data_IF_354050025924
#
_entry.id   IF_354050025924
#
_cell.length_a   1.000
_cell.length_b   1.000
_cell.length_c   1.000
_cell.angle_alpha   90.00
_cell.angle_beta   90.00
_cell.angle_gamma   90.00
#
_symmetry.space_group_name_H-M   'P 1'
#
loop_
_entity.id
_entity.type
_entity.pdbx_description
1 polymer ?
#
# COMPACT_ATOMS: atom_id res chain seq x y z
N UNK A 1 18.40 -6.61 2.57
CA UNK A 1 17.22 -5.85 1.61
C UNK A 1 17.14 -4.65 2.52
N UNK A 2 16.94 -3.52 1.58
CA UNK A 2 16.67 -2.42 2.59
C UNK A 2 15.34 -1.43 1.11
N UNK A 3 14.39 -1.26 1.91
CA UNK A 3 13.38 -0.50 1.25
C UNK A 3 13.95 1.15 0.68
N UNK A 4 13.39 1.42 -0.44
CA UNK A 4 13.61 2.78 -1.18
C UNK A 4 12.73 3.47 -1.15
N UNK A 5 11.81 3.74 -0.48
CA UNK A 5 10.79 3.89 -0.33
C UNK A 5 10.06 4.41 -1.52
N UNK A 6 10.58 6.11 -1.24
CA UNK A 6 10.26 6.97 -2.27
C UNK A 6 10.69 6.94 -3.30
N UNK A 7 11.36 5.96 -3.68
CA UNK A 7 12.01 5.53 -5.24
C UNK A 7 11.17 4.04 -6.02
N UNK A 8 10.36 3.74 -4.92
CA UNK A 8 9.64 2.73 -5.52
C UNK A 8 10.57 1.50 -5.83
N UNK A 9 11.68 1.35 -4.85
CA UNK A 9 12.86 0.40 -5.16
C UNK A 9 12.92 -0.71 -3.68
N UNK A 10 14.04 -1.66 -4.11
CA UNK A 10 14.41 -2.19 -3.41
C UNK A 10 16.09 -2.75 -3.28
N UNK A 11 16.96 -1.91 -2.12
CA UNK A 11 18.18 -2.25 -2.51
C UNK A 11 18.94 -3.71 -1.97
N UNK A 12 19.92 -4.34 -2.57
CA UNK A 12 20.35 -5.63 -2.24
C UNK A 12 21.85 -4.93 -1.71
N UNK A 13 22.08 -5.27 -0.69
CA UNK A 13 23.10 -4.97 -0.06
C UNK A 13 24.04 -6.17 0.63
N UNK A 14 25.85 -6.44 0.11
CA UNK A 14 26.45 -7.54 0.83
C UNK A 14 26.81 -6.88 1.83
N UNK A 15 26.77 -7.62 3.07
CA UNK A 15 26.86 -7.29 4.29
C UNK A 15 28.58 -7.04 4.69
N UNK A 16 29.46 -8.40 4.08
CA UNK A 16 30.61 -8.72 4.26
C UNK A 16 31.26 -7.61 3.50
N UNK A 17 31.14 -6.88 2.30
CA UNK A 17 31.87 -6.10 1.55
C UNK A 17 30.80 -4.91 2.00
N UNK A 18 30.19 -4.63 2.38
CA UNK A 18 29.41 -3.03 2.85
C UNK A 18 28.96 -2.53 1.37
N UNK A 19 28.25 -3.29 0.35
CA UNK A 19 28.41 -2.87 -1.06
C UNK A 19 26.60 -3.03 -1.72
N UNK A 20 26.39 -2.00 -2.13
CA UNK A 20 25.06 -2.76 -2.44
C UNK A 20 25.29 -2.85 -3.92
N UNK A 21 24.81 -4.41 -4.03
CA UNK A 21 24.94 -5.16 -4.99
C UNK A 21 23.94 -4.77 -6.80
N UNK A 22 22.66 -4.88 -6.12
CA UNK A 22 21.92 -4.33 -6.73
C UNK A 22 20.70 -3.11 -6.53
N UNK A 23 20.18 -2.65 -7.52
CA UNK A 23 18.66 -2.16 -6.93
C UNK A 23 17.70 -2.36 -8.11
N UNK A 24 16.28 -3.03 -7.09
CA UNK A 24 15.21 -3.70 -8.00
C UNK A 24 14.15 -3.11 -7.87
N UNK A 25 13.76 -2.26 -8.82
CA UNK A 25 12.30 -1.50 -8.89
C UNK A 25 11.17 -2.57 -8.65
N UNK A 26 10.59 -2.03 -7.54
CA UNK A 26 9.11 -2.65 -7.46
C UNK A 26 8.21 -2.72 -8.27
N UNK A 27 8.08 -1.67 -9.49
CA UNK A 27 7.54 -1.62 -10.44
C UNK A 27 5.57 -0.98 -10.36
N UNK A 28 4.95 -1.27 -10.70
CA UNK A 28 3.36 -0.69 -10.73
C UNK A 28 2.34 -2.14 -10.68
N UNK A 29 1.31 -1.47 -9.63
CA UNK A 29 0.10 -2.40 -9.15
C UNK A 29 -0.56 -1.56 -10.39
N UNK A 30 -1.48 -2.46 -11.26
CA UNK A 30 -2.52 -2.08 -12.17
C UNK A 30 -3.86 -2.02 -11.40
N UNK A 31 -4.43 -0.91 -11.31
CA UNK A 31 -6.14 -0.58 -10.57
C UNK A 31 -6.93 -1.37 -11.84
N UNK A 32 -6.74 -0.98 -12.68
CA UNK A 32 -7.73 -1.77 -13.49
C UNK A 32 -8.12 -3.28 -13.69
N UNK A 33 -6.87 -4.29 -13.42
CA UNK A 33 -6.95 -5.30 -13.17
C UNK A 33 -8.48 -5.75 -11.92
N UNK A 34 -9.07 -6.62 -12.48
CA UNK A 34 -9.80 -7.75 -11.40
C UNK A 34 -9.28 -7.85 -9.95
N UNK A 35 -9.49 -7.67 -9.00
CA UNK A 35 -8.90 -7.90 -7.63
C UNK A 35 -7.82 -7.08 -7.38
N UNK A 36 -7.24 -6.01 -8.19
CA UNK A 36 -6.61 -4.34 -7.97
C UNK A 36 -7.75 -3.56 -7.59
N UNK A 37 -9.15 -3.50 -7.18
CA UNK A 37 -9.69 -2.43 -7.17
C UNK A 37 -9.44 -1.54 -5.94
N UNK A 38 -9.80 -0.49 -6.11
CA UNK A 38 -9.49 0.76 -4.33
C UNK A 38 -10.70 1.59 -4.19
N UNK A 39 -11.31 2.39 -3.44
CA UNK A 39 -11.99 3.18 -2.91
C UNK A 39 -11.05 4.28 -3.33
N UNK A 40 -11.65 5.38 -4.49
CA UNK A 40 -10.87 6.71 -5.16
C UNK A 40 -11.32 7.82 -4.22
N UNK A 41 -12.22 7.60 -3.67
CA UNK A 41 -13.23 8.91 -3.19
C UNK A 41 -13.76 9.30 -1.73
N UNK A 42 -13.40 10.67 -1.30
CA UNK A 42 -13.69 10.19 -0.15
C UNK A 42 -15.44 11.36 -0.60
N UNK A 43 -15.86 11.80 -1.26
CA UNK A 43 -17.03 12.43 -1.95
C UNK A 43 -18.10 11.67 -2.78
N UNK A 44 -18.38 11.10 -2.53
CA UNK A 44 -19.42 9.88 -3.11
C UNK A 44 -20.24 9.42 -2.33
N UNK A 45 -20.39 9.70 -1.07
CA UNK A 45 -20.65 8.68 0.26
C UNK A 45 -21.06 7.49 0.24
N UNK A 46 -20.26 6.62 -0.35
CA UNK A 46 -19.98 4.96 -0.09
C UNK A 46 -18.44 4.42 -0.19
N UNK A 47 -18.88 3.33 0.63
CA UNK A 47 -17.71 2.30 0.33
C UNK A 47 -17.41 2.02 -1.31
N UNK A 48 -16.77 2.87 -2.15
CA UNK A 48 -16.67 2.06 -3.40
C UNK A 48 -15.69 1.68 -4.25
N UNK A 49 -15.25 0.29 -3.84
CA UNK A 49 -14.00 -0.32 -3.73
C UNK A 49 -14.30 -1.12 -5.36
N UNK A 50 -13.72 -0.16 -6.55
CA UNK A 50 -13.72 -1.07 -8.10
C UNK A 50 -12.68 -0.60 -8.67
N UNK A 51 -12.23 -1.08 -10.18
CA UNK A 51 -10.94 -0.81 -10.83
C UNK A 51 -10.88 0.48 -10.95
N UNK A 52 -10.19 1.22 -11.70
CA UNK A 52 -9.88 2.24 -12.41
C UNK A 52 -8.59 2.24 -12.82
N UNK A 53 -8.95 3.20 -14.20
CA UNK A 53 -7.05 3.52 -15.07
C UNK A 53 -6.16 4.35 -13.92
N UNK A 54 -5.89 3.54 -13.03
CA UNK A 54 -4.44 3.83 -12.45
C UNK A 54 -3.75 3.14 -12.06
N UNK A 55 -2.65 3.07 -11.92
CA UNK A 55 -1.41 2.52 -11.44
C UNK A 55 -1.00 3.05 -10.53
N UNK A 56 -1.00 2.17 -9.63
CA UNK A 56 -0.28 2.33 -7.92
C UNK A 56 1.27 2.18 -7.72
N UNK A 57 1.89 3.05 -7.19
CA UNK A 57 3.44 2.41 -6.75
C UNK A 57 3.73 2.13 -5.31
N UNK A 58 4.45 1.02 -5.28
CA UNK A 58 4.07 0.61 -4.04
C UNK A 58 4.92 0.94 -3.32
N UNK A 59 6.19 1.81 -3.25
CA UNK A 59 6.48 2.50 -1.81
C UNK A 59 6.28 1.82 -0.69
N UNK A 60 7.41 0.47 -0.54
CA UNK A 60 6.96 0.17 0.73
C UNK A 60 8.04 0.93 1.93
N UNK A 61 7.42 0.66 2.97
CA UNK A 61 7.61 1.35 4.24
C UNK A 61 8.75 0.30 4.99
N UNK A 62 7.97 -0.70 5.19
CA UNK A 62 8.40 -1.56 6.11
C UNK A 62 9.01 -3.08 5.18
N UNK A 63 9.86 -4.02 5.45
CA UNK A 63 10.33 -5.04 4.86
C UNK A 63 10.28 -5.90 5.80
N UNK A 64 10.23 -7.28 5.56
CA UNK A 64 10.65 -8.23 6.56
C UNK A 64 11.47 -9.62 5.74
N UNK A 65 11.95 -10.24 6.00
CA UNK A 65 12.25 -11.36 5.31
C UNK A 65 11.78 -13.16 6.14
N UNK A 66 11.36 -13.92 5.10
CA UNK A 66 11.67 -15.05 6.21
C UNK A 66 11.60 -16.19 5.03
N UNK A 67 11.66 -17.75 5.39
CA UNK A 67 12.47 -19.04 4.84
C UNK A 67 11.29 -19.99 4.43
N UNK A 68 11.11 -20.35 3.57
CA UNK A 68 10.30 -21.28 3.10
C UNK A 68 11.02 -22.46 2.21
N UNK A 69 11.07 -23.72 2.94
CA UNK A 69 11.57 -24.86 2.24
C UNK A 69 13.50 -24.13 1.38
N UNK A 70 13.73 -23.84 2.08
CA UNK A 70 15.47 -22.80 1.91
C UNK A 70 15.34 -21.85 0.99
N UNK A 71 14.06 -21.75 0.68
CA UNK A 71 13.87 -20.38 -0.54
C UNK A 71 13.26 -18.90 0.90
N UNK A 72 14.69 -18.27 0.63
CA UNK A 72 14.13 -16.66 1.29
C UNK A 72 12.94 -15.87 0.29
N UNK A 73 12.14 -15.28 0.76
CA UNK A 73 10.88 -14.31 0.83
C UNK A 73 11.04 -13.27 1.58
N UNK A 74 10.65 -12.12 0.88
CA UNK A 74 10.60 -10.67 1.38
C UNK A 74 9.20 -10.48 1.36
N UNK A 75 8.55 -9.55 2.38
CA UNK A 75 7.52 -9.19 2.82
C UNK A 75 6.99 -7.55 2.55
N UNK A 76 6.53 -7.21 1.85
CA UNK A 76 6.72 -5.77 1.87
C UNK A 76 5.30 -5.30 2.69
N UNK A 77 4.95 -4.18 3.21
CA UNK A 77 3.67 -3.17 3.81
C UNK A 77 3.89 -2.07 2.61
N UNK A 78 2.76 -1.74 1.48
CA UNK A 78 3.19 -1.02 0.55
C UNK A 78 2.53 0.36 1.30
N UNK A 79 2.69 0.78 1.85
CA UNK A 79 2.31 2.50 2.64
C UNK A 79 1.93 3.64 1.64
N UNK A 80 2.78 3.79 0.45
CA UNK A 80 2.81 4.91 -0.22
C UNK A 80 3.35 6.28 0.07
N UNK A 81 4.25 6.75 0.92
CA UNK A 81 5.00 7.90 1.40
C UNK A 81 4.80 8.69 -0.35
N UNK A 82 5.39 9.88 0.01
CA UNK A 82 5.49 10.95 -1.34
C UNK A 82 6.65 11.71 -1.26
N UNK A 83 7.23 12.18 -1.54
CA UNK A 83 8.42 13.29 -1.86
C UNK A 83 7.47 14.60 -1.78
N UNK A 84 6.98 15.12 -0.92
CA UNK A 84 6.26 16.15 -0.26
C UNK A 84 6.53 17.09 0.46
N UNK A 85 7.37 16.58 1.56
CA UNK A 85 8.08 17.28 2.50
C UNK A 85 9.34 17.58 2.39
N UNK A 86 10.06 17.27 1.04
CA UNK A 86 11.27 18.10 0.73
C UNK A 86 11.75 19.16 0.12
N UNK A 87 12.47 20.21 0.82
CA UNK A 87 12.43 21.60 0.76
C UNK A 87 12.64 21.80 -0.68
N UNK A 88 11.20 22.48 -1.19
CA UNK A 88 11.27 22.99 -2.29
C UNK A 88 10.78 22.07 -3.40
N UNK A 89 10.60 20.98 -3.05
CA UNK A 89 9.92 20.12 -4.27
C UNK A 89 8.88 19.29 -3.45
N UNK A 90 7.88 18.89 -3.89
CA UNK A 90 6.16 18.75 -3.75
C UNK A 90 6.07 17.87 -4.95
N UNK A 91 5.54 16.62 -5.15
CA UNK A 91 4.81 16.42 -6.24
C UNK A 91 3.69 15.67 -6.31
N UNK A 92 3.03 15.81 -5.01
CA UNK A 92 1.80 15.82 -5.06
C UNK A 92 0.82 16.32 -5.45
N UNK A 93 -0.50 16.00 -5.96
CA UNK A 93 -1.20 16.53 -6.87
C UNK A 93 -2.86 15.69 -6.72
N UNK A 94 -4.04 16.13 -6.72
CA UNK A 94 -5.45 15.76 -7.16
C UNK A 94 -5.29 15.60 -8.21
N UNK A 95 -6.28 14.89 -8.76
CA UNK A 95 -7.07 14.51 -10.60
C UNK A 95 -6.97 15.84 -10.88
N UNK A 96 -8.19 16.15 -10.26
CA UNK A 96 -8.75 17.23 -10.58
C UNK A 96 -8.29 18.53 -10.77
N UNK A 97 -7.30 18.77 -10.58
CA UNK A 97 -6.02 19.50 -10.52
C UNK A 97 -5.11 19.42 -11.64
N UNK A 98 -5.27 18.30 -12.55
CA UNK A 98 -4.51 17.89 -13.36
C UNK A 98 -5.20 18.13 -14.87
N UNK A 99 -4.68 18.56 -16.30
CA UNK A 99 -4.80 18.42 -17.20
C UNK A 99 -4.75 17.44 -17.88
N UNK A 100 -5.78 16.36 -18.09
CA UNK A 100 -6.35 14.86 -18.50
C UNK A 100 -6.36 15.13 -19.76
N UNK A 101 -5.71 13.58 -20.39
CA UNK A 101 -6.33 13.41 -21.65
C UNK A 101 -7.50 12.98 -21.77
N UNK A 102 -8.44 12.91 -23.18
CA UNK A 102 -9.56 12.33 -23.25
C UNK A 102 -10.31 11.22 -22.33
N UNK A 103 -9.18 9.93 -22.38
CA UNK A 103 -9.77 9.00 -21.83
C UNK A 103 -10.08 9.47 -20.73
N UNK A 104 -9.01 9.63 -19.67
CA UNK A 104 -9.10 10.28 -18.21
C UNK A 104 -9.89 10.77 -17.54
N UNK A 105 -10.62 11.93 -18.69
CA UNK A 105 -10.97 13.15 -18.84
C UNK A 105 -12.33 12.75 -18.06
N UNK A 106 -13.01 11.51 -18.46
CA UNK A 106 -14.42 10.98 -17.77
C UNK A 106 -14.20 10.75 -16.37
N UNK A 107 -13.24 10.16 -15.59
CA UNK A 107 -13.36 10.27 -14.80
C UNK A 107 -13.01 11.01 -13.75
N UNK A 108 -12.72 12.63 -14.04
CA UNK A 108 -12.50 14.04 -13.32
C UNK A 108 -12.90 14.23 -12.01
N UNK A 109 -14.72 13.78 -12.08
CA UNK A 109 -15.06 13.80 -10.65
C UNK A 109 -14.99 14.16 -9.37
N UNK A 110 -15.00 14.51 -8.50
CA UNK A 110 -14.50 14.35 -7.37
C UNK A 110 -15.26 13.00 -6.66
N UNK A 111 -16.22 12.81 -7.26
CA UNK A 111 -16.71 10.96 -6.56
C UNK A 111 -16.58 9.78 -7.56
N UNK A 112 -15.54 10.32 -7.78
CA UNK A 112 -14.17 9.31 -8.99
C UNK A 112 -12.93 9.04 -8.53
N UNK A 113 -12.18 10.02 -9.92
CA UNK A 113 -10.99 10.00 -9.26
C UNK A 113 -10.11 11.46 -9.37
N UNK A 114 -11.33 12.57 -9.29
CA UNK A 114 -11.08 13.83 -8.97
C UNK A 114 -10.32 13.87 -7.74
N UNK A 115 -10.74 13.63 -6.75
CA UNK A 115 -9.92 13.53 -5.31
C UNK A 115 -8.51 12.93 -5.36
N UNK A 116 -8.29 11.55 -5.73
CA UNK A 116 -7.32 10.89 -5.59
C UNK A 116 -6.10 11.59 -5.99
N UNK A 117 -5.20 11.45 -4.62
CA UNK A 117 -3.89 12.02 -4.31
C UNK A 117 -2.94 10.95 -5.36
N UNK A 118 -2.16 11.65 -6.36
CA UNK A 118 -1.32 10.78 -7.38
C UNK A 118 0.12 12.22 -7.56
N UNK A 119 1.40 11.32 -8.36
CA UNK A 119 2.34 11.88 -8.52
C UNK A 119 2.36 12.64 -9.79
N UNK A 120 3.11 14.11 -9.82
CA UNK A 120 3.05 14.87 -10.88
C UNK A 120 4.39 14.95 -11.58
N UNK A 121 5.73 13.87 -10.84
CA UNK A 121 6.54 13.57 -11.60
C UNK A 121 6.23 12.50 -12.53
N UNK A 122 5.66 11.70 -13.05
CA UNK A 122 5.43 11.04 -14.11
C UNK A 122 4.04 10.95 -14.52
N UNK A 123 3.71 10.39 -15.92
CA UNK A 123 2.10 10.13 -16.62
C UNK A 123 2.34 11.26 -17.46
N UNK A 124 2.92 12.65 -17.29
CA UNK A 124 2.51 13.66 -18.03
C UNK A 124 3.19 13.24 -19.71
N UNK A 125 2.40 13.52 -20.59
CA UNK A 125 3.16 13.82 -21.99
C UNK A 125 2.71 15.09 -22.60
N UNK A 126 3.80 16.14 -22.60
CA UNK A 126 3.53 17.58 -22.68
C UNK A 126 2.37 18.29 -22.27
N UNK A 127 2.60 17.92 -20.96
CA UNK A 127 1.42 18.67 -19.71
C UNK A 127 0.14 18.47 -20.00
N UNK A 128 -0.14 16.94 -20.33
CA UNK A 128 -1.16 16.58 -20.41
C UNK A 128 -1.32 15.01 -20.00
N UNK A 129 -1.53 14.67 -19.15
CA UNK A 129 -1.77 13.69 -18.17
C UNK A 129 -2.51 12.42 -18.87
N UNK A 130 -1.17 11.06 -19.61
CA UNK A 130 -2.52 10.05 -20.10
C UNK A 130 -2.29 8.61 -19.47
N UNK A 131 -1.17 8.78 -18.07
CA UNK A 131 -1.45 8.20 -17.53
C UNK A 131 -1.04 8.89 -15.66
N UNK A 132 -2.09 7.61 -14.80
CA UNK A 132 -2.35 8.14 -13.45
C UNK A 132 -1.45 7.33 -12.56
N UNK A 133 -0.80 7.88 -11.64
CA UNK A 133 -0.05 7.19 -10.62
C UNK A 133 -0.08 7.58 -9.06
N UNK A 134 -0.77 6.99 -8.43
CA UNK A 134 -0.87 6.85 -7.09
C UNK A 134 -0.06 6.72 -6.07
N UNK A 135 0.38 6.94 -5.27
CA UNK A 135 1.09 6.57 -3.98
C UNK A 135 0.26 5.32 -3.29
N UNK A 136 1.22 4.24 -2.49
CA UNK A 136 0.88 3.17 -2.45
C UNK A 136 0.06 2.46 -3.03
N UNK A 137 0.00 0.87 -2.84
CA UNK A 137 -0.95 0.08 -3.58
C UNK A 137 -2.19 -0.58 -2.42
N UNK A 138 -2.58 -0.26 -1.51
CA UNK A 138 -2.82 -0.59 -0.68
C UNK A 138 -3.05 -1.78 -0.29
N UNK A 139 -2.10 -2.48 -0.01
CA UNK A 139 -1.87 -4.09 -0.09
C UNK A 139 -0.59 -3.95 0.50
N UNK A 140 -0.46 -5.73 0.56
CA UNK A 140 0.94 -6.18 0.91
C UNK A 140 1.34 -6.98 -0.18
N UNK A 141 3.09 -7.37 -0.16
CA UNK A 141 3.41 -8.08 -1.42
C UNK A 141 4.42 -9.07 -0.81
N UNK A 142 4.85 -10.17 -1.70
CA UNK A 142 5.72 -11.06 -1.01
C UNK A 142 6.77 -11.21 -2.38
N UNK A 143 8.21 -11.39 -2.43
CA UNK A 143 8.77 -11.25 -3.47
C UNK A 143 9.62 -12.37 -3.19
N UNK A 144 10.47 -13.02 -4.10
CA UNK A 144 11.97 -13.49 -4.19
C UNK A 144 13.10 -13.01 -3.60
N UNK A 145 14.15 -13.77 -3.47
CA UNK A 145 15.22 -12.90 -3.24
C UNK A 145 15.76 -12.17 -3.95
N UNK A 146 15.37 -12.24 -5.45
CA UNK A 146 15.88 -11.26 -7.16
C UNK A 146 14.79 -10.63 -7.28
N UNK A 147 13.98 -10.13 -5.84
CA UNK A 147 12.91 -8.93 -6.13
C UNK A 147 11.85 -8.96 -7.29
N UNK A 148 11.61 -10.35 -7.63
CA UNK A 148 10.36 -10.72 -8.07
C UNK A 148 8.97 -10.96 -7.56
N UNK A 149 8.23 -10.20 -7.88
CA UNK A 149 7.00 -10.49 -7.15
C UNK A 149 6.16 -11.68 -7.38
N UNK A 150 5.79 -12.72 -5.88
CA UNK A 150 5.15 -13.60 -5.94
C UNK A 150 3.86 -13.41 -5.89
N UNK A 151 3.68 -12.70 -4.92
CA UNK A 151 2.13 -12.41 -4.71
C UNK A 151 2.08 -10.81 -4.46
N UNK A 152 0.22 -10.93 -4.60
CA UNK A 152 0.31 -9.18 -3.90
C UNK A 152 -0.82 -9.36 -3.46
N UNK A 153 -1.66 -8.74 -1.97
CA UNK A 153 -3.13 -8.76 -1.49
C UNK A 153 -4.09 -8.40 -2.21
N UNK A 154 -3.58 -7.16 -3.13
CA UNK A 154 -4.81 -6.65 -4.55
C UNK A 154 -5.62 -5.83 -3.85
N UNK A 155 -7.05 -5.61 -3.85
CA UNK A 155 -7.56 -4.95 -3.04
C UNK A 155 -7.85 -5.51 -1.60
N UNK A 156 -7.44 -6.91 -1.10
CA UNK A 156 -7.91 -7.38 -0.25
C UNK A 156 -7.89 -6.52 1.44
N UNK A 157 -7.04 -5.65 1.64
CA UNK A 157 -7.29 -4.83 2.57
C UNK A 157 -8.25 -3.71 2.48
N UNK A 158 -8.55 -3.83 1.90
CA UNK A 158 -10.40 -2.62 1.72
C UNK A 158 -11.29 -3.54 1.69
N UNK A 159 -11.03 -4.22 1.06
CA UNK A 159 -12.19 -5.55 0.98
C UNK A 159 -12.47 -6.32 2.75
N UNK A 160 -11.50 -6.71 3.04
CA UNK A 160 -12.00 -7.19 4.69
C UNK A 160 -11.99 -6.04 5.14
N UNK A 161 -11.49 -4.66 5.58
CA UNK A 161 -12.09 -3.74 6.40
C UNK A 161 -13.41 -3.14 6.29
N UNK A 162 -14.15 -2.94 4.69
CA UNK A 162 -15.26 -2.77 4.91
C UNK A 162 -15.97 -3.16 6.04
N UNK A 163 -16.27 -4.67 6.16
CA UNK A 163 -17.16 -5.56 6.52
C UNK A 163 -16.70 -5.91 8.04
N UNK A 164 -15.50 -5.41 8.54
CA UNK A 164 -14.96 -5.91 9.78
C UNK A 164 -15.52 -4.53 10.76
N UNK A 165 -16.32 -5.20 12.01
CA UNK A 165 -16.91 -4.21 12.86
C UNK A 165 -16.16 -3.62 13.58
N UNK A 166 -14.80 -4.07 13.84
CA UNK A 166 -13.31 -3.33 14.47
C UNK A 166 -12.58 -2.57 13.64
N UNK A 167 -12.69 -2.60 12.31
CA UNK A 167 -12.46 -1.44 11.17
C UNK A 167 -13.25 0.00 11.02
N UNK A 168 -12.95 1.13 10.90
CA UNK A 168 -13.54 2.19 10.05
C UNK A 168 -13.10 2.46 9.06
N UNK A 169 -13.62 1.79 8.07
CA UNK A 169 -13.36 1.78 6.74
C UNK A 169 -12.54 3.17 6.11
N UNK A 170 -11.30 3.14 5.76
CA UNK A 170 -10.35 4.16 5.58
C UNK A 170 -10.59 5.50 5.96
N UNK A 171 -10.44 5.29 7.83
CA UNK A 171 -10.46 6.49 8.75
C UNK A 171 -9.10 6.45 8.54
N UNK A 172 -8.82 8.00 9.08
CA UNK A 172 -7.59 8.71 9.25
C UNK A 172 -7.39 7.98 11.05
N UNK A 173 -6.59 8.00 11.49
CA UNK A 173 -5.96 7.46 12.62
C UNK A 173 -6.39 8.54 13.73
N UNK A 174 -6.47 9.92 13.40
CA UNK A 174 -6.53 11.38 14.08
C UNK A 174 -7.95 11.37 14.06
N UNK A 175 -8.95 11.26 13.13
CA UNK A 175 -10.11 11.69 12.75
C UNK A 175 -10.89 11.08 13.44
N UNK A 176 -10.63 8.99 12.86
CA UNK A 176 -11.68 8.37 12.86
C UNK A 176 -12.68 8.27 11.99
N UNK A 177 -13.21 9.39 10.98
CA UNK A 177 -13.79 9.47 10.10
C UNK A 177 -14.01 8.57 8.65
N UNK A 178 -15.02 7.66 8.44
CA UNK A 178 -15.08 6.85 7.40
C UNK A 178 -14.98 7.23 6.18
N UNK A 179 -14.22 6.51 5.32
CA UNK A 179 -13.91 7.06 4.40
C UNK A 179 -12.88 8.35 4.08
N UNK A 180 -12.28 9.25 5.03
CA UNK A 180 -11.89 10.33 5.17
C UNK A 180 -10.47 10.07 4.37
N UNK A 181 -9.73 8.69 4.11
CA UNK A 181 -8.40 8.31 3.64
C UNK A 181 -8.62 7.57 2.11
N UNK A 182 -9.36 7.81 1.57
CA UNK A 182 -10.13 6.81 0.19
C UNK A 182 -9.38 7.56 -0.99
N UNK A 183 -9.30 9.15 -0.62
CA UNK A 183 -8.85 10.02 -1.87
C UNK A 183 -7.18 9.90 -1.60
N UNK A 184 -7.05 9.12 -0.88
CA UNK A 184 -5.06 9.27 -0.46
C UNK A 184 -4.70 8.11 -0.51
N UNK A 185 -4.26 7.24 -0.01
CA UNK A 185 -3.61 5.80 0.26
C UNK A 185 -4.49 4.61 0.87
N UNK A 186 -5.46 5.49 1.72
CA UNK A 186 -6.74 3.98 2.28
C UNK A 186 -6.14 3.81 3.43
N UNK A 187 -5.84 2.13 3.83
CA UNK A 187 -5.72 1.91 4.93
C UNK A 187 -4.18 2.01 5.43
N UNK A 188 -3.28 2.56 4.42
CA UNK A 188 -2.01 2.34 4.89
C UNK A 188 -1.41 1.16 5.69
N UNK A 189 -0.91 0.45 4.41
CA UNK A 189 -0.40 -0.64 5.70
C UNK A 189 1.31 -0.26 5.43
N UNK A 190 1.80 -0.15 6.77
CA UNK A 190 2.85 0.42 6.89
C UNK A 190 4.25 -0.32 7.75
N UNK A 191 3.54 -0.96 8.85
CA UNK A 191 4.43 -2.33 9.63
C UNK A 191 4.47 -3.70 9.17
N UNK A 192 5.44 -4.63 8.80
CA UNK A 192 5.03 -5.58 9.13
C UNK A 192 6.52 -6.58 9.22
N UNK A 193 5.91 -7.90 9.89
CA UNK A 193 7.10 -8.83 10.96
C UNK A 193 5.99 -9.74 10.28
N UNK A 194 7.44 -11.36 10.78
CA UNK A 194 6.79 -12.36 9.66
C UNK A 194 7.29 -12.96 11.66
N UNK A 195 6.63 -14.10 11.59
CA UNK A 195 7.10 -14.79 13.16
C UNK A 195 6.56 -16.40 12.64
N UNK A 196 7.53 -16.95 12.64
CA UNK A 196 7.12 -18.73 12.61
C UNK A 196 6.49 -19.13 14.07
N UNK A 197 5.64 -20.31 13.82
CA UNK A 197 4.90 -20.92 14.77
C UNK A 197 4.29 -21.88 14.70
N UNK A 198 5.15 -22.80 15.25
CA UNK A 198 5.32 -24.95 14.81
C UNK A 198 6.03 -24.91 13.45
N UNK A 199 5.08 -24.98 12.52
CA UNK A 199 5.34 -24.97 11.22
C UNK A 199 4.67 -24.52 10.57
N UNK A 200 4.13 -23.26 10.65
CA UNK A 200 3.76 -21.99 9.91
C UNK A 200 3.99 -20.86 10.04
N UNK A 201 4.09 -19.88 9.24
CA UNK A 201 4.74 -18.51 9.17
C UNK A 201 3.99 -17.66 9.11
N UNK A 202 3.41 -16.48 10.13
CA UNK A 202 2.42 -15.92 9.94
C UNK A 202 3.52 -14.27 9.66
N UNK A 203 2.71 -13.80 8.81
CA UNK A 203 2.52 -12.41 8.56
C UNK A 203 1.62 -11.34 9.22
N UNK A 204 1.99 -9.97 10.09
CA UNK A 204 1.67 -9.23 10.73
C UNK A 204 1.62 -7.92 10.14
N UNK A 205 0.57 -7.14 9.49
CA UNK A 205 0.74 -5.91 8.94
C UNK A 205 -0.13 -4.96 9.29
N UNK A 206 0.86 -3.85 10.02
CA UNK A 206 0.02 -3.01 10.98
C UNK A 206 -0.66 -2.54 9.42
N UNK A 207 -2.13 -1.47 10.16
CA UNK A 207 -2.57 -0.26 9.31
C UNK A 207 -2.98 0.69 9.97
N UNK A 208 -1.97 1.68 9.51
CA UNK A 208 -1.49 3.00 10.27
C UNK A 208 -2.74 3.54 10.30
N UNK A 209 -3.46 3.80 9.17
CA UNK A 209 -4.31 5.03 8.92
C UNK A 209 -5.71 4.98 9.84
N UNK A 210 -5.96 3.31 9.24
CA UNK A 210 -7.26 2.32 10.42
C UNK A 210 -6.90 2.22 11.55
N UNK A 211 -5.96 1.84 11.80
CA UNK A 211 -5.65 1.03 12.72
C UNK A 211 -4.99 -0.56 12.87
N UNK A 212 -4.66 -1.08 13.77
CA UNK A 212 -4.94 -2.25 14.36
C UNK A 212 -3.98 -3.17 13.55
N UNK A 213 -4.04 -4.65 13.34
CA UNK A 213 -2.82 -5.16 12.53
C UNK A 213 -3.74 -6.77 12.07
N UNK A 214 -3.56 -7.10 10.39
CA UNK A 214 -4.10 -8.05 10.01
C UNK A 214 -2.96 -9.13 9.60
N UNK A 215 -3.62 -10.24 9.95
CA UNK A 215 -2.62 -11.30 10.53
C UNK A 215 -2.63 -12.49 9.38
N UNK A 216 -1.64 -12.96 8.59
CA UNK A 216 -1.99 -13.93 7.45
C UNK A 216 -1.10 -14.82 7.42
N UNK A 217 -1.64 -16.14 7.43
CA UNK A 217 -0.57 -17.88 7.21
C UNK A 217 0.18 -17.38 5.63
N UNK A 218 1.30 -17.34 5.55
CA UNK A 218 2.28 -16.64 4.71
C UNK A 218 2.92 -18.36 4.70
N UNK A 219 3.01 -19.48 5.02
CA UNK A 219 3.28 -20.70 4.62
C UNK A 219 3.69 -20.95 3.27
N UNK A 220 2.63 -20.97 2.54
CA UNK A 220 2.53 -20.89 1.16
C UNK A 220 2.71 -19.26 0.45
N UNK A 221 4.15 -18.90 -0.12
CA UNK A 221 4.47 -17.46 -0.15
C UNK A 221 3.63 -17.16 -1.63
N UNK A 222 2.94 -17.51 -2.46
CA UNK A 222 2.31 -17.58 -3.19
C UNK A 222 0.99 -17.63 -3.47
N UNK A 223 0.16 -18.08 -2.07
CA UNK A 223 -0.93 -18.15 -1.81
C UNK A 223 -1.01 -17.78 -0.17
N UNK A 224 -1.29 -16.75 0.33
CA UNK A 224 -1.19 -16.38 1.84
C UNK A 224 -2.77 -16.77 2.08
N UNK A 225 -3.20 -16.80 3.48
CA UNK A 225 -4.54 -16.71 3.58
C UNK A 225 -4.72 -15.70 4.82
N UNK A 226 -5.69 -14.96 4.94
CA UNK A 226 -5.94 -14.19 5.85
C UNK A 226 -6.67 -15.02 7.14
N UNK A 227 -6.42 -14.37 8.47
CA UNK A 227 -6.33 -15.30 9.72
C UNK A 227 -7.37 -14.98 10.59
N UNK A 228 -7.06 -13.34 10.71
CA UNK A 228 -7.60 -12.49 11.51
C UNK A 228 -7.71 -10.98 11.47
N UNK A 229 -8.16 -10.12 12.08
CA UNK A 229 -7.28 -8.64 12.25
C UNK A 229 -7.65 -8.02 13.42
N UNK A 230 -7.34 -7.93 14.26
CA UNK A 230 -6.46 -7.39 15.68
C UNK A 230 -7.04 -5.91 15.78
N UNK A 231 -7.49 -5.28 16.07
CA UNK A 231 -7.83 -3.48 16.54
C UNK A 231 -8.38 -3.49 17.62
N UNK A 232 -7.39 -2.60 18.44
CA UNK A 232 -7.82 -2.14 20.07
C UNK A 232 -7.82 -0.32 20.31
N UNK A 233 -8.32 -0.12 18.96
CA UNK A 233 -8.59 1.87 18.47
C UNK A 233 -10.08 1.36 19.03
N UNK A 234 -10.21 2.87 20.20
CA UNK A 234 -11.81 3.44 20.73
C UNK A 234 -12.20 4.66 19.69
N UNK A 235 -12.24 4.63 18.82
CA UNK A 235 -12.80 6.10 17.89
C UNK A 235 -11.22 6.56 17.63
N UNK A 236 -10.88 7.88 18.46
CA UNK A 236 -9.38 8.65 17.94
C UNK A 236 -8.78 8.35 19.38
N UNK A 237 -9.09 7.31 20.12
CA UNK A 237 -8.26 6.40 21.60
C UNK A 237 -7.45 5.66 21.27
N UNK A 238 -7.31 5.03 22.32
CA UNK A 238 -6.28 3.56 22.22
C UNK A 238 -5.38 3.56 21.42
N UNK A 239 -4.82 2.54 21.26
CA UNK A 239 -3.09 2.10 20.04
C UNK A 239 -3.82 2.35 18.66
N UNK A 240 -3.13 3.81 18.07
CA UNK A 240 -3.70 4.56 16.83
C UNK A 240 -2.63 4.39 16.10
N UNK A 241 -2.45 4.15 14.87
CA UNK A 241 -1.49 4.39 13.83
C UNK A 241 -0.09 3.10 14.14
N UNK A 242 -0.49 1.68 14.22
CA UNK A 242 0.51 0.85 14.41
C UNK A 242 2.18 1.54 12.97
N UNK A 243 2.87 1.58 13.98
CA UNK A 243 4.04 2.11 12.58
C UNK A 243 5.49 0.70 12.83
N UNK A 244 5.91 1.04 13.86
CA UNK A 244 6.72 -0.24 14.01
C UNK A 244 6.50 -1.17 14.63
N UNK A 245 6.51 -2.29 14.46
CA UNK A 245 6.05 -4.10 15.22
C UNK A 245 7.32 -4.64 15.45
N UNK A 246 6.92 -5.33 16.57
CA UNK A 246 8.39 -6.05 17.43
C UNK A 246 8.08 -7.73 18.06
N UNK A 247 8.48 -8.10 18.14
CA UNK A 247 7.66 -9.76 18.23
C UNK A 247 8.49 -9.85 19.68
N UNK A 248 8.13 -10.65 20.80
CA UNK A 248 8.64 -10.27 21.98
C UNK A 248 8.52 -12.16 22.06
#
# INVERSE_FOLDING_TARGET
YVTLQENNAMAIVDIASAKVTAIKPFGYKDHSLAGNGLDASDKDNAVNIKTWPVLGMYLPDAIASYSVAGQTYLITANEGDARADWPGYNEESRVNKLKLSPALQAFKSDAQLGRLNVTTSQGAVNGVYEKLYAYGTRSFSIWNAQGQQVFDSGDQLEQLTKDLPQAKFNASHSGNSQDDRSDNKGPEPEGVIVAQFGQKHYAFIGLERIGGVMVYDVSQPTRPVYETYINTRNGATGDLGPEGMHLV
#
